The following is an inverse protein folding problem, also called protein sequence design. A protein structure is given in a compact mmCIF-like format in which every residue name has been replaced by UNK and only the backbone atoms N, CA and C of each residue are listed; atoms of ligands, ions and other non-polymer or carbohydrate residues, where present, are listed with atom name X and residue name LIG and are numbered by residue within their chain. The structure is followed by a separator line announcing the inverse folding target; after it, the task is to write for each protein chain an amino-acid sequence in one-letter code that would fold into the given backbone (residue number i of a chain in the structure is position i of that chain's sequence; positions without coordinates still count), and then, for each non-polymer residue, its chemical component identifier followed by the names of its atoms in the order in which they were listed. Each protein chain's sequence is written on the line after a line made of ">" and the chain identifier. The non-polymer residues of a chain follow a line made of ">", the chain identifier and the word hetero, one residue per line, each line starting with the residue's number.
data_IF_116353065327
#
_entry.id   IF_116353065327
#
_cell.length_a   1.000
_cell.length_b   1.000
_cell.length_c   1.000
_cell.angle_alpha   90.00
_cell.angle_beta   90.00
_cell.angle_gamma   90.00
#
_symmetry.space_group_name_H-M   'P 1'
#
loop_
_entity.id
_entity.type
_entity.pdbx_description
1 polymer ?
#
# COMPACT_ATOMS: atom_id res chain seq x y z
N UNK A 1 24.98 -11.52 14.45
CA UNK A 1 23.76 -12.32 12.84
C UNK A 1 23.10 -11.37 12.41
N UNK A 2 22.82 -11.02 11.48
CA UNK A 2 21.52 -10.36 10.75
C UNK A 2 20.60 -10.34 11.39
N UNK A 3 19.67 -9.39 12.09
CA UNK A 3 18.15 -9.51 12.50
C UNK A 3 17.20 -9.80 11.59
N UNK A 4 16.57 -11.18 11.31
CA UNK A 4 15.59 -11.27 10.25
C UNK A 4 14.03 -10.89 10.22
N UNK A 5 13.45 -10.12 10.62
CA UNK A 5 12.17 -9.77 11.05
C UNK A 5 11.15 -10.75 10.62
N UNK A 6 10.07 -11.21 11.91
CA UNK A 6 9.38 -12.18 11.43
C UNK A 6 8.44 -11.57 12.44
N UNK A 7 6.85 -12.42 12.77
CA UNK A 7 6.08 -12.35 13.53
C UNK A 7 6.26 -12.29 14.59
N UNK A 8 7.64 -12.87 15.07
CA UNK A 8 7.73 -13.18 16.70
C UNK A 8 8.98 -12.12 16.98
N UNK A 9 9.32 -11.22 16.22
CA UNK A 9 10.22 -10.21 16.62
C UNK A 9 9.70 -9.31 17.58
N UNK A 10 10.19 -8.30 18.51
CA UNK A 10 9.88 -7.53 18.94
C UNK A 10 9.85 -5.76 17.88
N UNK A 11 8.53 -5.70 17.02
CA UNK A 11 8.44 -4.80 16.01
C UNK A 11 8.06 -3.68 16.61
N UNK A 12 7.80 -3.68 18.28
CA UNK A 12 6.35 -2.19 18.72
C UNK A 12 5.41 -2.86 18.10
N UNK A 13 4.48 -3.39 17.40
CA UNK A 13 3.70 -4.12 16.70
C UNK A 13 2.40 -5.46 16.99
N UNK A 14 1.77 -5.20 17.03
CA UNK A 14 0.32 -6.23 17.58
C UNK A 14 0.11 -6.28 15.88
N UNK A 15 0.11 -7.42 15.76
CA UNK A 15 -0.18 -8.01 14.51
C UNK A 15 -1.62 -8.73 15.06
N UNK A 16 -2.78 -8.10 14.83
CA UNK A 16 -4.13 -8.55 15.24
C UNK A 16 -5.39 -9.18 13.80
N UNK A 17 -4.63 -9.96 12.79
CA UNK A 17 -4.91 -10.58 12.09
C UNK A 17 -5.23 -12.32 12.59
N UNK A 18 -6.04 -13.09 11.66
CA UNK A 18 -6.63 -13.98 12.24
C UNK A 18 -5.69 -15.45 12.14
N UNK A 19 -4.53 -15.16 11.33
CA UNK A 19 -3.63 -16.07 11.60
C UNK A 19 -1.98 -14.91 11.50
N UNK A 20 -1.61 -14.01 12.39
CA UNK A 20 -0.28 -13.68 12.33
C UNK A 20 0.60 -14.18 11.87
N UNK A 21 1.35 -15.51 11.88
CA UNK A 21 1.91 -15.83 11.38
C UNK A 21 2.13 -15.76 9.75
N UNK A 22 0.98 -15.83 9.14
CA UNK A 22 1.01 -15.82 7.41
C UNK A 22 1.00 -14.04 7.12
N UNK A 23 1.82 -13.23 7.88
CA UNK A 23 1.49 -12.15 7.77
C UNK A 23 3.17 -11.89 7.45
N UNK A 24 3.09 -11.29 5.69
CA UNK A 24 4.49 -10.93 5.39
C UNK A 24 5.29 -9.89 6.10
N UNK A 25 7.01 -10.33 5.63
CA UNK A 25 7.34 -9.34 6.86
C UNK A 25 7.41 -8.02 6.38
N UNK A 26 7.54 -7.70 5.04
CA UNK A 26 7.45 -6.60 4.53
C UNK A 26 6.36 -5.65 5.27
N UNK A 27 5.24 -6.28 5.24
CA UNK A 27 4.26 -5.53 5.87
C UNK A 27 4.14 -5.62 7.16
N UNK A 28 4.72 -6.07 8.06
CA UNK A 28 4.94 -5.79 9.47
C UNK A 28 6.20 -4.73 9.32
N UNK A 29 7.03 -4.96 8.76
CA UNK A 29 8.43 -3.51 8.55
C UNK A 29 6.98 -2.13 8.03
N UNK A 30 6.77 -2.21 7.19
CA UNK A 30 5.74 -1.21 6.81
C UNK A 30 4.89 -0.70 7.89
N UNK A 31 3.98 -1.02 8.75
CA UNK A 31 3.62 -1.00 10.03
C UNK A 31 4.15 -0.59 10.84
N UNK A 32 5.91 -1.07 10.68
CA UNK A 32 6.68 -0.25 12.29
C UNK A 32 6.55 1.21 11.78
N UNK A 33 7.10 1.46 10.42
CA UNK A 33 7.24 2.62 9.77
C UNK A 33 6.47 3.78 10.00
N UNK A 34 5.27 3.52 10.03
CA UNK A 34 3.92 3.89 10.17
C UNK A 34 3.72 4.30 11.79
N UNK A 35 4.32 3.82 12.65
CA UNK A 35 4.10 3.92 14.45
C UNK A 35 5.19 4.83 14.43
N UNK A 36 6.36 4.77 13.98
CA UNK A 36 7.65 5.75 13.75
C UNK A 36 7.45 6.93 13.29
N UNK A 37 6.82 7.21 12.63
CA UNK A 37 6.02 8.40 11.70
C UNK A 37 5.50 8.90 12.57
N UNK A 38 4.29 8.25 13.59
CA UNK A 38 3.76 8.91 14.71
C UNK A 38 2.16 9.25 13.85
N UNK A 39 2.12 8.50 12.34
CA UNK A 39 0.91 8.70 11.48
C UNK A 39 -0.24 7.93 11.51
N UNK A 40 -0.78 7.48 13.01
CA UNK A 40 -1.48 6.65 13.10
C UNK A 40 -2.78 7.02 13.56
N UNK A 41 -4.43 6.88 13.36
CA UNK A 41 -4.30 5.11 12.61
C UNK A 41 -3.74 5.76 10.98
N UNK A 42 -3.73 4.70 10.36
CA UNK A 42 -3.11 4.69 8.85
C UNK A 42 -3.42 3.67 7.89
N UNK A 43 -3.21 4.02 6.82
CA UNK A 43 -3.39 3.22 5.50
C UNK A 43 -2.49 3.73 4.75
N UNK A 44 -1.47 1.99 4.72
CA UNK A 44 -0.39 1.94 4.00
C UNK A 44 -0.86 1.39 2.40
N UNK A 45 -0.48 1.70 1.62
CA UNK A 45 -0.33 1.60 0.24
C UNK A 45 0.75 1.31 -0.57
N UNK A 46 0.85 -0.07 -1.00
CA UNK A 46 2.46 -0.89 -1.29
C UNK A 46 2.11 -0.92 -2.69
N UNK A 47 2.21 -0.13 -3.82
CA UNK A 47 2.35 -0.46 -4.97
C UNK A 47 3.72 -0.91 -5.79
N UNK A 48 3.98 -2.58 -5.47
CA UNK A 48 4.91 -3.48 -6.35
C UNK A 48 3.72 -4.40 -7.01
N UNK A 49 4.45 -5.88 -6.91
CA UNK A 49 4.01 -6.57 -7.28
C UNK A 49 2.46 -6.87 -7.44
N UNK A 50 2.14 -6.78 -6.27
CA UNK A 50 0.75 -6.86 -5.74
C UNK A 50 0.70 -5.26 -5.14
N UNK A 51 -0.51 -5.16 -5.57
CA UNK A 51 -0.85 -3.74 -4.39
C UNK A 51 -1.89 -4.07 -3.27
N UNK A 52 -1.08 -3.51 -2.01
CA UNK A 52 -1.76 -3.97 -0.75
C UNK A 52 -1.91 -3.09 -0.10
N UNK A 53 -3.48 -3.17 0.98
CA UNK A 53 -3.67 -1.54 1.64
C UNK A 53 -3.11 -2.60 3.36
N UNK A 54 -2.20 -1.56 3.53
CA UNK A 54 -2.32 -2.27 5.24
C UNK A 54 -2.39 -1.63 6.33
N UNK A 55 -3.87 -1.88 7.28
CA UNK A 55 -4.37 -0.65 7.84
C UNK A 55 -3.55 -1.56 9.18
N UNK A 56 -3.17 -0.01 9.41
CA UNK A 56 -2.41 0.08 11.11
C UNK A 56 -3.00 0.69 12.23
N UNK A 57 -3.76 0.46 13.16
CA UNK A 57 -4.46 1.08 13.96
C UNK A 57 -3.68 1.60 15.83
N UNK A 58 -4.20 2.91 16.11
CA UNK A 58 -3.55 2.92 17.40
C UNK A 58 -4.07 2.16 18.50
N UNK A 59 -3.05 2.16 19.54
CA UNK A 59 -3.25 1.49 20.58
C UNK A 59 -5.26 1.75 20.91
N UNK A 60 -5.68 0.64 21.80
CA UNK A 60 -6.79 0.61 22.24
C UNK A 60 -6.63 1.20 23.39
N UNK A 61 -5.80 1.27 24.92
CA UNK A 61 -5.81 1.01 25.93
C UNK A 61 -3.71 1.33 25.62
N UNK A 62 -3.36 2.59 26.83
CA UNK A 62 -2.52 3.20 27.25
C UNK A 62 -0.96 1.90 27.56
N UNK A 63 -1.01 0.48 27.50
CA UNK A 63 -0.38 -0.02 27.81
C UNK A 63 -0.32 -1.20 26.80
N UNK A 64 -1.23 -0.89 25.66
CA UNK A 64 -1.22 -1.72 24.31
C UNK A 64 -0.11 -1.21 23.24
N UNK A 65 0.08 -1.63 22.52
CA UNK A 65 0.81 -1.85 21.25
C UNK A 65 -0.01 -1.25 20.22
N UNK A 66 0.21 -0.48 19.32
CA UNK A 66 -0.29 -0.18 18.11
C UNK A 66 -0.71 -1.46 16.94
N UNK A 67 -1.76 -1.60 16.72
CA UNK A 67 -2.09 -2.90 15.34
C UNK A 67 -2.02 -2.74 14.33
N UNK A 68 -1.36 -3.88 13.66
CA UNK A 68 -1.42 -3.86 12.12
C UNK A 68 -2.59 -4.69 12.24
N UNK A 69 -4.26 -4.55 12.16
CA UNK A 69 -5.43 -4.63 11.78
C UNK A 69 -6.06 -5.41 10.60
N UNK A 70 -5.17 -5.31 9.54
CA UNK A 70 -5.69 -6.46 8.38
C UNK A 70 -5.24 -5.74 7.34
N UNK A 71 -5.67 -6.46 6.37
CA UNK A 71 -5.06 -6.07 4.98
C UNK A 71 -5.83 -6.36 3.80
N UNK A 72 -5.95 -5.89 2.57
CA UNK A 72 -6.01 -6.10 1.55
C UNK A 72 -5.18 -6.09 0.61
N UNK A 73 -5.50 -7.11 -0.28
CA UNK A 73 -4.52 -7.04 -1.32
C UNK A 73 -4.86 -7.73 -2.96
N UNK A 74 -4.12 -6.75 -3.47
CA UNK A 74 -5.49 -6.91 -5.21
C UNK A 74 -3.73 -6.68 -5.96
N UNK A 75 -4.27 -7.46 -7.80
CA UNK A 75 -2.66 -7.05 -8.61
C UNK A 75 -1.99 -5.98 -8.71
N UNK A 76 -1.39 -5.72 -8.94
CA UNK A 76 -0.41 -4.41 -9.14
C UNK A 76 -0.26 -3.78 -10.31
N UNK A 77 -0.18 -3.03 -10.40
CA UNK A 77 -0.54 -2.07 -11.92
C UNK A 77 0.30 -2.44 -12.82
N UNK A 78 1.50 -3.40 -12.98
CA UNK A 78 2.39 -3.68 -13.58
C UNK A 78 1.62 -5.04 -14.36
N UNK A 79 1.31 -5.89 -13.47
CA UNK A 79 0.60 -7.22 -13.63
C UNK A 79 -0.90 -7.12 -14.24
N UNK A 80 -1.64 -6.12 -13.73
CA UNK A 80 -2.49 -5.95 -14.87
C UNK A 80 -2.45 -5.49 -15.95
N UNK A 81 -1.32 -4.51 -16.28
CA UNK A 81 -1.06 -3.88 -17.78
C UNK A 81 -0.44 -5.43 -18.53
N UNK A 82 0.46 -6.13 -17.87
CA UNK A 82 0.98 -6.90 -18.96
C UNK A 82 -0.11 -8.26 -18.64
N UNK A 83 -1.04 -8.97 -17.86
CA UNK A 83 -1.78 -9.67 -18.11
C UNK A 83 -2.98 -9.06 -19.40
N UNK A 84 -3.35 -7.68 -19.52
CA UNK A 84 -3.82 -7.10 -20.54
C UNK A 84 -3.55 -7.24 -22.06
N UNK A 85 -2.01 -6.77 -21.84
CA UNK A 85 -1.27 -6.82 -22.35
C UNK A 85 -1.19 -8.90 -23.43
N UNK A 86 -0.76 -9.86 -22.32
CA UNK A 86 -1.13 -11.25 -22.75
C UNK A 86 -1.87 -11.93 -23.75
N UNK A 87 -3.13 -11.21 -23.15
CA UNK A 87 -4.45 -11.62 -23.73
C UNK A 87 -4.73 -10.66 -24.71
N UNK A 88 -4.21 -9.84 -25.46
CA UNK A 88 -4.83 -8.72 -26.43
C UNK A 88 -3.64 -8.14 -27.73
N UNK A 89 -3.45 -9.17 -28.50
CA UNK A 89 -2.33 -8.85 -29.19
C UNK A 89 -1.58 -6.84 -29.55
N UNK A 90 -2.80 -6.56 -29.82
CA UNK A 90 -2.67 -5.37 -29.95
C UNK A 90 -2.22 -4.07 -29.03
N UNK A 91 -1.98 -4.82 -27.55
CA UNK A 91 -2.02 -3.53 -26.90
C UNK A 91 -0.74 -3.80 -25.55
N UNK A 92 0.35 -4.36 -26.21
CA UNK A 92 1.55 -5.17 -26.00
C UNK A 92 2.39 -4.36 -25.46
N UNK A 93 2.42 -2.71 -25.95
CA UNK A 93 3.38 -2.25 -25.61
C UNK A 93 2.99 -0.76 -25.01
N UNK A 94 1.71 -0.94 -24.59
CA UNK A 94 1.28 0.40 -23.96
C UNK A 94 2.12 1.33 -22.91
N UNK A 95 2.59 2.12 -22.44
CA UNK A 95 3.23 2.94 -21.25
C UNK A 95 2.80 3.11 -20.23
N UNK A 96 2.75 2.58 -19.03
CA UNK A 96 2.01 3.26 -18.09
C UNK A 96 2.20 4.63 -17.24
N UNK A 97 1.22 5.96 -18.28
CA UNK A 97 1.51 7.28 -18.03
C UNK A 97 -0.04 7.19 -17.56
N UNK A 98 -0.34 8.40 -17.22
CA UNK A 98 -1.91 8.98 -17.37
C UNK A 98 -2.04 9.61 -18.69
N UNK A 99 -3.12 9.09 -19.25
CA UNK A 99 -3.37 10.46 -20.58
C UNK A 99 -3.64 11.36 -20.46
N UNK A 100 -4.36 12.45 -21.85
CA UNK A 100 -4.61 13.82 -21.20
C UNK A 100 -5.89 14.04 -20.91
N UNK A 101 -6.88 12.66 -21.10
CA UNK A 101 -8.25 12.63 -20.79
C UNK A 101 -8.83 11.28 -20.77
N UNK A 102 -9.53 11.29 -19.57
CA UNK A 102 -9.95 9.71 -19.04
C UNK A 102 -10.90 9.15 -20.00
N UNK A 103 -11.61 9.94 -21.16
CA UNK A 103 -12.43 9.15 -22.18
C UNK A 103 -11.08 9.11 -23.42
N UNK A 104 -10.46 7.77 -23.60
CA UNK A 104 -9.61 7.66 -24.55
C UNK A 104 -10.09 7.85 -25.70
N UNK A 105 -9.66 8.32 -27.28
CA UNK A 105 -10.16 8.28 -28.40
C UNK A 105 -9.03 7.31 -29.19
N UNK A 106 -8.34 6.54 -28.78
CA UNK A 106 -7.22 6.16 -29.34
C UNK A 106 -6.75 4.45 -28.42
N UNK A 107 -6.54 3.21 -29.13
CA UNK A 107 -6.03 2.95 -27.90
C UNK A 107 -5.41 2.67 -27.00
N UNK A 108 -4.20 3.24 -27.13
CA UNK A 108 -3.16 3.68 -25.99
C UNK A 108 -4.11 4.35 -25.07
N UNK A 109 -4.46 5.62 -25.24
CA UNK A 109 -4.97 6.38 -24.03
C UNK A 109 -6.60 5.71 -23.42
N UNK A 110 -7.15 5.12 -24.32
CA UNK A 110 -8.28 4.35 -23.88
C UNK A 110 -7.56 2.96 -22.47
N UNK A 111 -6.37 2.54 -22.99
CA UNK A 111 -5.76 1.44 -21.75
C UNK A 111 -5.28 1.80 -20.68
N UNK A 112 -4.71 3.22 -21.17
CA UNK A 112 -3.87 4.11 -20.30
C UNK A 112 -4.90 4.62 -19.05
N UNK A 113 -5.76 5.46 -19.79
CA UNK A 113 -7.26 5.37 -18.98
C UNK A 113 -7.65 4.41 -17.91
N UNK A 114 -7.86 3.30 -18.35
CA UNK A 114 -8.33 2.16 -17.42
C UNK A 114 -7.90 1.78 -16.94
N UNK A 115 -6.24 1.48 -16.66
CA UNK A 115 -5.18 1.23 -16.03
C UNK A 115 -5.04 2.30 -14.84
N UNK A 116 -4.40 3.34 -14.93
CA UNK A 116 -4.11 4.79 -14.40
C UNK A 116 -5.39 5.06 -13.43
N UNK A 117 -6.13 6.04 -14.34
CA UNK A 117 -7.40 6.02 -13.57
C UNK A 117 -8.19 4.93 -12.92
N UNK A 118 -8.16 3.52 -13.54
CA UNK A 118 -9.17 2.55 -12.93
C UNK A 118 -8.35 2.17 -11.73
N UNK A 119 -7.13 2.47 -11.45
CA UNK A 119 -6.25 2.21 -10.08
C UNK A 119 -6.52 3.19 -9.17
N UNK A 120 -6.74 4.77 -9.63
CA UNK A 120 -6.88 6.02 -9.27
C UNK A 120 -8.32 5.37 -7.93
N UNK A 121 -9.60 5.03 -8.95
CA UNK A 121 -11.02 4.78 -8.51
C UNK A 121 -10.29 3.60 -7.65
N UNK A 122 -9.74 2.39 -7.57
CA UNK A 122 -9.68 1.46 -6.54
C UNK A 122 -8.91 2.16 -5.54
N UNK A 123 -7.73 2.86 -5.98
CA UNK A 123 -7.41 2.78 -3.87
C UNK A 123 -8.48 4.12 -3.57
N UNK A 124 -9.27 5.08 -3.94
CA UNK A 124 -9.92 5.73 -3.56
C UNK A 124 -10.97 5.10 -2.74
N UNK A 125 -11.89 3.94 -3.56
CA UNK A 125 -12.53 3.24 -3.17
C UNK A 125 -12.39 2.39 -2.02
N UNK A 126 -11.12 1.63 -2.10
CA UNK A 126 -11.02 0.80 -1.26
C UNK A 126 -10.97 1.80 0.03
N UNK A 127 -9.87 3.02 0.62
CA UNK A 127 -9.71 3.72 1.18
C UNK A 127 -11.03 4.53 2.03
N UNK A 128 -11.90 4.53 1.01
CA UNK A 128 -13.08 5.11 1.63
C UNK A 128 -14.20 3.80 2.51
N UNK A 129 -13.79 2.92 1.76
CA UNK A 129 -14.51 1.27 2.41
C UNK A 129 -13.90 0.92 3.31
N UNK A 130 -12.30 1.07 3.77
CA UNK A 130 -12.22 0.77 5.14
C UNK A 130 -11.95 1.45 6.30
N UNK A 131 -12.04 2.80 5.74
CA UNK A 131 -12.07 4.18 6.48
C UNK A 131 -13.60 4.27 7.00
N UNK A 132 -14.81 3.83 6.35
CA UNK A 132 -15.68 3.77 6.58
C UNK A 132 -16.08 2.41 7.49
N UNK A 133 -15.98 1.48 7.24
CA UNK A 133 -16.31 0.05 8.08
C UNK A 133 -15.28 0.17 9.31
N UNK A 134 -14.56 0.52 9.74
CA UNK A 134 -13.41 1.00 10.63
C UNK A 134 -13.61 2.19 11.85
N UNK A 135 -14.32 2.72 11.22
CA UNK A 135 -14.82 4.11 11.61
C UNK A 135 -13.52 5.26 11.84
N UNK A 136 -12.79 5.30 10.88
CA UNK A 136 -11.13 6.29 11.32
C UNK A 136 -11.44 7.04 10.23
N UNK A 137 -10.16 7.66 10.68
CA UNK A 137 -9.62 9.03 9.69
C UNK A 137 -8.50 8.81 9.50
N UNK A 138 -7.91 7.94 8.75
CA UNK A 138 -6.22 7.25 8.61
C UNK A 138 -5.73 8.19 8.17
N UNK A 139 -4.18 8.75 7.77
CA UNK A 139 -3.10 8.89 6.81
C UNK A 139 -2.64 7.87 6.07
N UNK A 140 -3.28 8.14 5.23
CA UNK A 140 -2.88 7.76 3.69
C UNK A 140 -1.81 7.74 3.47
N UNK A 141 -0.46 6.91 3.36
CA UNK A 141 0.48 6.52 3.10
C UNK A 141 0.77 5.87 2.04
N UNK A 142 1.58 6.32 0.46
CA UNK A 142 1.91 5.39 -1.13
C UNK A 142 3.57 5.11 -0.89
N UNK A 143 3.69 4.07 -0.79
CA UNK A 143 5.35 3.48 -1.07
C UNK A 143 5.23 2.63 -2.59
N UNK A 144 6.08 2.06 -3.28
CA UNK A 144 6.52 1.07 -3.79
C UNK A 144 6.33 2.15 -5.14
N UNK A 145 7.43 1.01 -6.09
CA UNK A 145 7.80 1.85 -7.39
C UNK A 145 6.64 2.50 -8.21
N UNK A 146 5.37 2.42 -8.40
CA UNK A 146 4.35 2.81 -9.20
C UNK A 146 3.54 3.80 -8.34
N UNK A 147 3.65 3.82 -7.36
CA UNK A 147 3.05 4.85 -6.20
C UNK A 147 3.07 6.16 -7.10
N UNK A 148 3.60 6.63 -7.69
CA UNK A 148 4.17 7.85 -8.36
C UNK A 148 3.17 8.23 -9.70
N UNK A 149 2.76 6.92 -10.27
CA UNK A 149 1.82 6.94 -11.64
C UNK A 149 0.55 7.67 -10.84
N UNK A 150 -0.22 6.97 -10.08
CA UNK A 150 -1.65 7.24 -9.56
C UNK A 150 -1.51 8.59 -8.50
N UNK A 151 -0.80 9.07 -7.63
CA UNK A 151 -0.95 9.83 -6.82
C UNK A 151 -0.89 11.22 -7.15
N UNK A 152 -0.59 12.01 -8.00
CA UNK A 152 -0.79 12.50 -8.98
C UNK A 152 -2.08 13.36 -9.27
N UNK A 153 -2.70 12.15 -9.15
CA UNK A 153 -3.86 11.98 -10.05
C UNK A 153 -5.56 11.87 -8.98
N UNK A 154 -4.82 12.01 -7.32
CA UNK A 154 -5.65 11.80 -6.43
C UNK A 154 -5.37 12.38 -5.36
N UNK A 155 -6.43 12.87 -4.55
CA UNK A 155 -5.88 13.90 -3.53
C UNK A 155 -6.00 12.66 -1.78
N UNK A 156 -6.53 11.47 -2.22
CA UNK A 156 -6.56 10.33 -1.38
C UNK A 156 -5.07 10.15 -0.66
N UNK A 157 -4.08 10.54 -1.47
CA UNK A 157 -2.63 10.28 -0.79
C UNK A 157 -1.76 11.30 0.14
N UNK A 158 -2.04 10.85 1.45
CA UNK A 158 -1.11 12.51 1.79
C UNK A 158 0.04 12.21 2.06
N UNK A 159 0.65 11.53 1.96
CA UNK A 159 2.08 11.56 1.81
C UNK A 159 2.59 9.76 1.14
N UNK A 160 3.66 10.21 0.67
CA UNK A 160 4.46 9.41 -0.71
C UNK A 160 5.98 9.29 0.45
N UNK A 161 5.94 8.04 1.05
CA UNK A 161 7.17 7.30 1.90
C UNK A 161 7.83 6.39 0.77
N UNK A 162 8.99 6.87 -0.29
CA UNK A 162 9.61 5.52 -0.87
C UNK A 162 10.75 4.54 -0.24
N UNK A 163 10.76 5.36 1.04
CA UNK A 163 11.98 4.33 1.82
C UNK A 163 11.14 3.56 2.90
N UNK A 164 9.94 3.85 2.86
CA UNK A 164 9.02 3.26 4.23
C UNK A 164 9.30 2.08 4.69
N UNK A 165 9.74 1.10 3.71
CA UNK A 165 10.14 -0.31 4.22
C UNK A 165 11.89 -0.33 4.88
N UNK A 166 12.34 0.64 4.38
CA UNK A 166 13.84 0.52 5.20
C UNK A 166 13.70 1.47 6.83
N UNK A 167 12.87 2.34 6.34
CA UNK A 167 12.60 3.36 8.11
C UNK A 167 11.69 2.30 8.83
N UNK A 168 11.53 1.06 8.37
CA UNK A 168 10.61 0.70 8.95
C UNK A 168 11.59 -0.68 9.74
N UNK A 169 12.61 -1.04 9.24
CA UNK A 169 13.88 -2.18 9.39
C UNK A 169 14.47 -1.64 10.34
N UNK A 170 14.98 -0.07 9.71
CA UNK A 170 15.69 0.87 10.74
C UNK A 170 15.10 0.82 11.98
N UNK A 171 13.58 1.47 12.33
CA UNK A 171 12.91 1.51 13.65
C UNK A 171 12.58 0.35 14.18
N UNK A 172 12.67 -1.11 13.96
CA UNK A 172 12.63 -2.50 14.40
C UNK A 172 14.27 -2.33 14.98
N UNK A 173 15.53 -2.79 14.33
CA UNK A 173 16.98 -2.61 14.56
C UNK A 173 17.00 -1.99 15.56
N UNK A 174 16.37 -0.79 15.77
CA UNK A 174 16.93 0.31 16.72
C UNK A 174 16.13 0.05 18.21
N UNK A 175 15.44 -0.64 18.48
CA UNK A 175 14.70 -1.68 19.43
C UNK A 175 15.23 -3.13 20.10
N UNK A 176 16.44 -3.54 19.33
CA UNK A 176 16.55 -4.90 19.27
C UNK A 176 17.63 -4.52 19.78
N UNK A 177 18.49 -3.43 19.91
CA UNK A 177 19.75 -3.11 20.71
C UNK A 177 19.63 -2.69 22.46
#
# INVERSE_FOLDING_TARGET
>A
EPLCVSAETDTGILIDTENPAEVGADRIVNAAAVVALGALPAIVIDMGTATTFDVVLPPSAPDQLPALAGVVITAGLRVAADALASRAAQLSRVALEAPPRALGRNTIHAVQSGLVFGYVGLVEGLVRRLSAELNITPTVIGTGGLINIIAPHTDCIDQIEPWLTLGGLRAIGERSE
#
